data_IF_552570893641
#
_entry.id   IF_552570893641
#
_cell.length_a   1.000
_cell.length_b   1.000
_cell.length_c   1.000
_cell.angle_alpha   90.00
_cell.angle_beta   90.00
_cell.angle_gamma   90.00
#
_symmetry.space_group_name_H-M   'P 1'
#
loop_
_entity.id
_entity.type
_entity.pdbx_description
1 polymer ?
#
# COMPACT_ATOMS: atom_id res chain seq x y z
N UNK A 1 -3.71 8.50 -19.56
CA UNK A 1 -3.05 6.76 -18.34
C UNK A 1 -3.58 7.54 -17.40
N UNK A 2 -5.02 7.06 -17.15
CA UNK A 2 -5.60 7.51 -15.86
C UNK A 2 -4.53 6.76 -14.36
N UNK A 3 -3.92 6.92 -13.71
CA UNK A 3 -3.51 6.17 -12.59
C UNK A 3 -4.36 6.00 -11.52
N UNK A 4 -4.64 4.67 -11.67
CA UNK A 4 -5.81 4.59 -10.46
C UNK A 4 -5.30 4.84 -9.03
N UNK A 5 -6.37 5.89 -8.84
CA UNK A 5 -6.26 6.64 -7.31
C UNK A 5 -6.08 5.11 -5.93
N UNK A 6 -4.80 4.87 -5.85
CA UNK A 6 -4.55 4.29 -4.74
C UNK A 6 -5.15 5.05 -3.49
N UNK A 7 -6.23 4.29 -2.70
CA UNK A 7 -6.60 4.88 -1.56
C UNK A 7 -5.58 5.26 -0.39
N UNK A 8 -5.82 5.82 0.43
CA UNK A 8 -4.58 5.75 1.57
C UNK A 8 -4.70 4.68 2.44
N UNK A 9 -5.79 3.95 2.70
CA UNK A 9 -5.71 2.74 3.21
C UNK A 9 -4.94 1.79 2.26
N UNK A 10 -5.52 1.58 1.04
CA UNK A 10 -4.73 0.86 0.08
C UNK A 10 -3.18 0.64 0.16
N UNK A 11 -2.52 1.94 0.22
CA UNK A 11 -1.59 1.86 0.55
C UNK A 11 -0.46 1.63 2.02
N UNK A 12 -1.20 1.86 3.08
CA UNK A 12 -1.10 1.64 4.22
C UNK A 12 -0.44 0.06 4.35
N UNK A 13 -1.81 -0.71 3.81
CA UNK A 13 -2.00 -1.71 3.75
C UNK A 13 -1.02 -2.81 2.82
N UNK A 14 -0.41 -2.21 1.42
CA UNK A 14 0.72 -2.27 1.02
C UNK A 14 2.15 -2.24 1.62
N UNK A 15 2.00 -1.11 2.30
CA UNK A 15 3.69 -0.68 2.78
C UNK A 15 3.41 -1.56 4.04
N UNK A 16 2.55 -1.78 5.24
CA UNK A 16 2.53 -3.00 6.59
C UNK A 16 3.16 -4.36 5.73
N UNK A 17 2.12 -4.81 4.72
CA UNK A 17 2.84 -6.09 3.92
C UNK A 17 4.38 -6.23 3.42
N UNK A 18 4.82 -5.40 2.79
CA UNK A 18 6.02 -4.84 2.44
C UNK A 18 7.29 -5.05 3.96
N UNK A 19 6.28 -5.19 4.82
CA UNK A 19 7.53 -4.19 6.15
C UNK A 19 8.81 -2.99 5.67
N UNK A 20 8.37 -1.61 4.73
CA UNK A 20 8.60 -1.15 4.04
C UNK A 20 9.05 0.16 5.35
N UNK A 21 10.19 0.53 5.64
CA UNK A 21 10.27 1.74 6.58
C UNK A 21 11.24 2.45 6.49
N UNK A 22 11.73 3.83 6.31
CA UNK A 22 12.82 4.83 6.11
C UNK A 22 12.67 5.65 4.66
N UNK A 23 13.66 6.94 4.25
CA UNK A 23 13.43 7.34 3.83
C UNK A 23 12.79 7.13 2.16
N UNK A 24 13.28 5.82 1.84
CA UNK A 24 12.68 5.17 0.50
C UNK A 24 11.53 4.86 0.39
N UNK A 25 10.80 4.73 1.70
CA UNK A 25 9.16 4.39 1.55
C UNK A 25 8.38 6.18 2.01
N UNK A 26 8.98 6.68 2.48
CA UNK A 26 8.36 8.10 2.59
C UNK A 26 8.65 8.64 1.14
N UNK A 27 9.95 8.55 0.48
CA UNK A 27 9.97 9.23 -0.93
C UNK A 27 8.97 8.32 -1.78
N UNK A 28 8.88 7.08 -1.38
CA UNK A 28 7.51 6.72 -2.41
C UNK A 28 6.61 6.84 -2.48
N UNK A 29 6.05 6.92 -0.90
CA UNK A 29 4.56 7.42 -0.80
C UNK A 29 4.41 8.98 -1.09
N UNK A 30 5.60 9.63 -1.15
CA UNK A 30 5.27 11.01 -1.81
C UNK A 30 4.68 10.87 -3.35
N UNK A 31 5.59 10.53 -4.35
CA UNK A 31 5.28 10.28 -5.23
C UNK A 31 4.24 9.40 -5.40
N UNK A 32 3.34 8.60 -4.79
CA UNK A 32 2.34 7.82 -5.33
C UNK A 32 0.93 8.39 -5.08
N UNK A 33 1.26 9.40 -3.46
CA UNK A 33 0.32 10.39 -3.57
C UNK A 33 0.07 11.89 -3.94
N UNK A 34 0.79 11.88 -4.85
CA UNK A 34 0.72 12.85 -5.99
C UNK A 34 1.74 14.42 -4.98
N UNK A 35 1.96 14.20 -3.74
CA UNK A 35 2.91 14.71 -3.52
C UNK A 35 3.68 15.81 -4.05
N UNK A 36 5.10 14.77 -4.64
CA UNK A 36 5.91 15.17 -5.48
C UNK A 36 5.78 14.35 -7.27
N UNK A 37 5.45 15.20 -8.11
CA UNK A 37 5.35 15.21 -9.58
C UNK A 37 6.25 14.51 -9.90
N UNK A 38 7.64 14.19 -9.53
CA UNK A 38 9.13 13.74 -10.07
C UNK A 38 9.41 12.77 -8.83
N UNK A 39 10.56 11.48 -9.38
CA UNK A 39 10.68 10.68 -8.69
C UNK A 39 12.16 11.85 -8.45
N UNK A 40 12.69 12.14 -9.06
CA UNK A 40 14.20 13.36 -8.52
C UNK A 40 13.31 14.13 -7.07
N UNK A 41 12.48 14.76 -7.85
CA UNK A 41 11.81 15.59 -6.53
C UNK A 41 12.03 15.28 -4.82
N UNK A 42 11.53 14.32 -5.04
CA UNK A 42 10.96 13.09 -3.68
C UNK A 42 12.58 12.63 -3.43
N UNK A 43 13.42 12.44 -4.52
CA UNK A 43 14.50 11.98 -3.88
C UNK A 43 15.65 12.93 -3.25
N UNK A 44 15.28 14.08 -3.63
CA UNK A 44 16.16 15.65 -3.24
C UNK A 44 15.53 15.93 -1.85
N UNK A 45 14.12 15.57 -1.96
CA UNK A 45 13.76 16.22 -0.81
C UNK A 45 13.79 15.23 0.59
N UNK A 46 14.32 13.84 0.37
CA UNK A 46 14.40 12.62 1.23
C UNK A 46 16.12 12.48 1.52
N UNK A 47 16.59 12.77 0.65
CA UNK A 47 17.79 13.01 0.66
C UNK A 47 18.54 11.29 -0.39
N UNK A 48 17.86 10.60 -0.83
CA UNK A 48 18.37 9.87 -1.46
C UNK A 48 18.26 10.25 -3.34
N UNK A 49 18.52 8.92 -4.06
CA UNK A 49 19.03 8.70 -5.31
C UNK A 49 17.08 8.60 -6.09
N UNK A 50 17.42 9.30 -7.08
CA UNK A 50 16.21 8.76 -8.11
C UNK A 50 16.25 7.46 -8.43
N UNK A 51 17.44 6.52 -8.69
CA UNK A 51 16.62 5.44 -8.53
C UNK A 51 16.48 4.28 -7.22
N UNK A 52 17.00 4.58 -6.16
CA UNK A 52 16.55 3.90 -4.85
C UNK A 52 14.72 4.69 -4.65
N UNK A 53 14.37 5.55 -4.87
CA UNK A 53 12.61 6.50 -5.30
C UNK A 53 12.38 5.41 -6.65
N UNK A 54 12.69 5.14 -7.33
CA UNK A 54 12.26 4.64 -8.56
C UNK A 54 11.90 3.20 -8.29
N UNK A 55 12.99 2.22 -7.52
CA UNK A 55 12.91 0.95 -6.91
C UNK A 55 11.51 0.83 -6.10
N UNK A 56 11.53 1.89 -4.85
CA UNK A 56 10.63 1.86 -4.10
C UNK A 56 9.41 1.83 -4.29
N UNK A 57 8.85 3.11 -5.19
CA UNK A 57 7.66 3.10 -6.33
C UNK A 57 7.32 1.68 -6.67
N UNK A 58 8.11 0.98 -7.33
CA UNK A 58 7.93 0.07 -8.00
C UNK A 58 7.67 -1.17 -7.08
N UNK A 59 8.00 -1.17 -6.04
CA UNK A 59 7.28 -2.55 -5.19
C UNK A 59 6.46 -1.98 -4.30
N UNK A 60 6.04 -1.30 -3.91
CA UNK A 60 4.67 -0.60 -3.38
C UNK A 60 3.53 -1.11 -4.68
N UNK A 61 3.96 -0.11 -5.93
CA UNK A 61 2.97 -0.58 -7.45
C UNK A 61 2.61 -2.19 -6.92
N UNK A 62 3.53 -2.95 -7.34
CA UNK A 62 3.76 -4.63 -7.57
C UNK A 62 2.65 -4.94 -6.14
N UNK A 63 2.69 -4.17 -4.90
CA UNK A 63 2.21 -5.08 -4.00
C UNK A 63 0.23 -4.35 -3.90
N UNK A 64 0.47 -2.98 -4.92
CA UNK A 64 -0.91 -2.78 -4.59
C UNK A 64 -2.10 -3.52 -6.26
N UNK A 65 -0.90 -3.78 -6.75
CA UNK A 65 -1.46 -4.73 -8.03
C UNK A 65 -1.74 -5.92 -7.86
N UNK A 66 -1.77 -6.44 -6.61
CA UNK A 66 -1.92 -7.52 -5.93
C UNK A 66 -3.41 -7.67 -5.94
N UNK A 67 -3.30 -8.85 -7.27
CA UNK A 67 -5.58 -9.72 -7.13
C UNK A 67 -5.39 -10.34 -6.02
N UNK A 68 -6.55 -9.63 -5.28
CA UNK A 68 -7.56 -10.88 -4.16
C UNK A 68 -9.25 -11.49 -4.90
N UNK A 69 -8.79 -12.40 -4.17
CA UNK A 69 -9.98 -13.43 -3.84
C UNK A 69 -11.34 -13.43 -3.24
N UNK A 70 -12.50 -13.17 -3.59
CA UNK A 70 -13.39 -13.14 -2.40
C UNK A 70 -13.65 -14.78 -2.22
N UNK A 71 -13.74 -14.88 -1.14
CA UNK A 71 -14.23 -16.39 -0.23
C UNK A 71 -15.07 -16.55 1.19
N UNK A 72 -16.29 -17.17 0.75
CA UNK A 72 -16.84 -17.38 1.62
C UNK A 72 -16.46 -18.42 2.64
N UNK A 73 -16.46 -18.17 4.18
CA UNK A 73 -16.31 -18.73 5.36
C UNK A 73 -17.26 -18.96 5.97
N UNK A 74 -17.00 -19.72 7.16
CA UNK A 74 -17.61 -20.36 8.10
C UNK A 74 -17.44 -20.33 9.49
N UNK A 75 -17.45 -18.91 10.48
CA UNK A 75 -16.45 -19.13 11.15
C UNK A 75 -17.47 -18.80 12.79
N UNK A 76 -17.19 -18.98 14.51
CA UNK A 76 -17.89 -19.00 15.74
C UNK A 76 -18.09 -17.12 15.46
N UNK A 77 -19.31 -16.48 16.02
CA UNK A 77 -19.48 -15.48 15.81
C UNK A 77 -17.98 -14.08 16.85
N UNK A 78 -17.70 -14.94 17.93
CA UNK A 78 -16.49 -14.40 18.49
C UNK A 78 -15.38 -14.31 17.74
N UNK A 79 -15.09 -14.88 16.56
CA UNK A 79 -14.17 -14.40 15.67
C UNK A 79 -14.39 -13.27 14.28
N UNK A 80 -15.19 -12.72 14.79
CA UNK A 80 -15.51 -11.73 13.39
C UNK A 80 -14.61 -10.57 13.54
N UNK A 81 -14.26 -9.74 15.24
CA UNK A 81 -13.27 -8.88 14.96
C UNK A 81 -12.15 -9.72 14.75
N UNK A 82 -11.82 -10.66 15.13
CA UNK A 82 -10.08 -11.00 14.43
C UNK A 82 -10.61 -11.23 12.72
N UNK A 83 -11.24 -11.59 12.51
CA UNK A 83 -11.14 -12.24 11.03
C UNK A 83 -11.14 -9.92 10.47
N UNK A 84 -11.85 -9.11 10.70
CA UNK A 84 -12.46 -7.95 10.66
C UNK A 84 -10.76 -7.23 10.52
N UNK A 85 -9.97 -7.19 11.85
CA UNK A 85 -8.79 -6.80 11.89
C UNK A 85 -7.75 -7.49 10.88
N UNK A 86 -7.50 -8.62 10.90
CA UNK A 86 -6.63 -9.41 9.64
C UNK A 86 -6.70 -8.90 8.49
N UNK A 87 -8.33 -8.79 8.11
CA UNK A 87 -8.76 -8.32 6.57
C UNK A 87 -8.08 -6.50 6.46
N UNK A 88 -8.30 -5.81 7.22
CA UNK A 88 -7.47 -4.35 7.22
C UNK A 88 -5.97 -4.48 7.18
N UNK A 89 -5.63 -5.08 8.18
CA UNK A 89 -4.36 -5.66 8.18
C UNK A 89 -3.91 -5.86 6.54
N UNK A 90 -4.43 -6.75 6.30
CA UNK A 90 -4.07 -7.38 4.86
C UNK A 90 -4.94 -6.39 3.54
N UNK A 91 -5.55 -5.44 3.86
CA UNK A 91 -6.15 -4.61 2.79
C UNK A 91 -7.39 -5.35 1.65
N UNK A 92 -8.33 -6.60 2.42
CA UNK A 92 -9.64 -6.47 2.46
C UNK A 92 -10.10 -6.16 2.92
N UNK A 93 -11.49 -6.42 2.91
CA UNK A 93 -12.89 -5.92 3.32
C UNK A 93 -13.86 -7.72 3.05
N UNK A 94 -14.37 -7.00 4.73
CA UNK A 94 -16.01 -7.89 4.51
C UNK A 94 -16.80 -7.04 3.27
N UNK A 95 -17.58 -7.91 2.69
CA UNK A 95 -18.75 -7.76 1.70
C UNK A 95 -19.90 -8.02 3.13
N UNK A 96 -20.22 -7.39 3.21
CA UNK A 96 -21.75 -7.29 3.51
C UNK A 96 -22.88 -7.60 2.37
N UNK A 97 -23.13 -8.89 2.47
CA UNK A 97 -24.20 -9.31 1.70
C UNK A 97 -25.67 -8.96 1.85
#
# INVERSE_FOLDING_TARGET
MDQPSVTPGQLYAALARLRMKGRACDAATDVLTGVCDRLSEAGERHGISRAAVSQAVKRIQAELDREFVTVAVRLPKDRLGELEAWLDAKGGSLSAE
#
